data_IF_634517657146
#
_entry.id   IF_634517657146
#
_cell.length_a   1.000
_cell.length_b   1.000
_cell.length_c   1.000
_cell.angle_alpha   90.00
_cell.angle_beta   90.00
_cell.angle_gamma   90.00
#
_symmetry.space_group_name_H-M   'P 1'
#
loop_
_entity.id
_entity.type
_entity.pdbx_description
1 polymer ?
#
# COMPACT_ATOMS: atom_id res chain seq x y z
N UNK A 1 15.89 4.54 15.94
CA UNK A 1 14.87 3.99 16.42
C UNK A 1 15.36 2.34 15.68
N UNK A 2 15.41 1.18 16.65
CA UNK A 2 15.94 0.27 16.20
C UNK A 2 14.49 -0.72 15.49
N UNK A 3 13.56 0.16 14.98
CA UNK A 3 12.14 -0.60 14.09
C UNK A 3 12.20 0.16 12.76
N UNK A 4 13.11 1.16 12.62
CA UNK A 4 13.37 1.93 11.50
C UNK A 4 14.53 2.43 11.07
N UNK A 5 15.14 1.95 9.65
CA UNK A 5 16.39 2.57 9.01
C UNK A 5 15.91 3.94 8.91
N UNK A 6 17.27 4.68 8.91
CA UNK A 6 17.19 5.88 8.73
C UNK A 6 16.16 6.65 7.77
N UNK A 7 15.80 7.61 7.99
CA UNK A 7 15.07 8.52 6.80
C UNK A 7 13.58 7.59 6.85
N UNK A 8 13.26 6.53 7.34
CA UNK A 8 11.87 5.79 6.98
C UNK A 8 10.63 6.24 8.14
N UNK A 9 9.74 6.65 7.41
CA UNK A 9 9.02 7.75 8.42
C UNK A 9 7.89 6.53 8.84
N UNK A 10 7.38 5.58 8.35
CA UNK A 10 6.16 4.15 8.69
C UNK A 10 6.60 3.16 7.84
N UNK A 11 5.93 2.21 8.66
CA UNK A 11 6.00 0.45 8.21
C UNK A 11 4.75 -0.16 8.68
N UNK A 12 4.27 -0.59 7.35
CA UNK A 12 2.98 -1.80 7.62
C UNK A 12 3.68 -2.96 7.83
N UNK A 13 3.10 -3.59 8.97
CA UNK A 13 3.40 -4.96 9.20
C UNK A 13 2.57 -6.34 8.61
N UNK A 14 2.25 -6.59 7.77
CA UNK A 14 1.57 -7.49 7.01
C UNK A 14 0.76 -9.31 7.61
N UNK A 15 1.86 -9.70 8.59
CA UNK A 15 1.66 -10.30 9.22
C UNK A 15 0.67 -10.30 10.44
N UNK A 16 1.29 -9.47 11.01
CA UNK A 16 0.69 -8.81 12.28
C UNK A 16 -0.57 -7.45 12.44
N UNK A 17 -0.65 -7.09 10.81
CA UNK A 17 -1.53 -5.90 10.70
C UNK A 17 -1.70 -5.11 11.83
N UNK A 18 -0.18 -4.35 11.79
CA UNK A 18 0.38 -3.25 12.57
C UNK A 18 0.72 -2.50 11.53
N UNK A 19 0.84 -1.12 11.99
CA UNK A 19 2.07 -0.26 11.35
C UNK A 19 2.17 0.47 12.07
N UNK A 20 3.68 1.04 12.32
CA UNK A 20 4.27 1.58 12.97
C UNK A 20 4.88 2.97 12.40
N UNK A 21 4.76 4.22 13.58
CA UNK A 21 5.37 5.37 12.87
C UNK A 21 6.26 5.93 13.47
N UNK A 22 7.16 6.42 12.98
CA UNK A 22 8.54 7.12 13.50
C UNK A 22 8.37 8.31 13.77
N UNK A 23 8.60 8.53 15.29
CA UNK A 23 8.10 9.29 16.40
C UNK A 23 8.50 10.44 15.80
N UNK A 24 9.85 10.30 15.55
CA UNK A 24 11.10 11.84 14.39
C UNK A 24 10.30 12.42 13.63
N UNK A 25 9.42 11.90 12.99
CA UNK A 25 8.49 12.83 12.32
C UNK A 25 6.43 13.07 12.36
N UNK A 26 6.66 12.61 13.18
CA UNK A 26 5.36 12.75 14.60
C UNK A 26 5.17 14.02 14.43
N UNK A 27 5.76 15.18 14.72
CA UNK A 27 5.61 16.56 14.99
C UNK A 27 4.86 18.01 13.78
N UNK A 28 5.04 16.99 12.72
CA UNK A 28 4.74 17.37 11.45
C UNK A 28 3.88 17.29 11.01
N UNK A 29 2.77 17.90 10.84
CA UNK A 29 1.05 16.76 10.29
C UNK A 29 1.19 16.72 9.37
N UNK A 30 1.21 17.58 8.27
CA UNK A 30 1.78 16.69 7.14
C UNK A 30 2.36 16.06 6.69
N UNK A 31 3.11 15.73 7.16
CA UNK A 31 4.36 14.72 6.83
C UNK A 31 3.65 13.26 7.67
N UNK A 32 3.32 13.39 8.45
CA UNK A 32 2.46 11.97 9.09
C UNK A 32 0.96 11.98 8.91
N UNK A 33 0.37 12.68 8.23
CA UNK A 33 -0.58 12.43 6.94
C UNK A 33 -0.43 11.73 6.03
N UNK A 34 0.83 12.21 5.55
CA UNK A 34 0.86 11.66 4.04
C UNK A 34 1.87 9.79 4.41
N UNK A 35 2.64 9.61 5.77
CA UNK A 35 3.12 8.77 6.10
C UNK A 35 1.35 7.64 6.61
N UNK A 36 1.01 8.45 6.98
CA UNK A 36 -0.89 7.38 7.65
C UNK A 36 -1.13 6.92 6.29
N UNK A 37 -1.18 7.93 5.19
CA UNK A 37 -1.95 7.58 3.74
C UNK A 37 -1.04 5.94 3.24
N UNK A 38 -0.10 6.89 3.07
CA UNK A 38 1.14 5.10 2.67
C UNK A 38 0.80 4.25 2.92
N UNK A 39 0.80 4.18 4.67
CA UNK A 39 0.96 3.07 5.50
C UNK A 39 -0.52 1.92 5.14
N UNK A 40 -1.58 3.02 5.35
CA UNK A 40 -2.87 2.53 5.30
C UNK A 40 -3.04 2.03 4.18
N UNK A 41 -2.55 2.31 2.95
CA UNK A 41 -2.77 2.22 1.39
C UNK A 41 -2.56 0.29 1.28
N UNK A 42 -1.12 0.09 2.30
CA UNK A 42 -0.51 -1.09 2.50
C UNK A 42 -1.50 -2.02 2.86
N UNK A 43 -2.07 -1.72 3.93
CA UNK A 43 -3.04 -2.34 5.04
C UNK A 43 -4.63 -2.40 3.48
N UNK A 44 -4.56 -1.70 2.96
CA UNK A 44 -5.25 -1.62 1.80
C UNK A 44 -5.20 -2.56 0.59
N UNK A 45 -3.97 -3.03 0.12
CA UNK A 45 -3.84 -3.98 -0.27
C UNK A 45 -3.47 -5.15 0.32
N UNK A 46 -3.26 -5.33 1.43
CA UNK A 46 -3.70 -6.52 2.44
C UNK A 46 -4.98 -6.85 2.03
N UNK A 47 -5.67 -5.94 2.46
CA UNK A 47 -7.38 -6.27 2.55
C UNK A 47 -7.51 -6.73 1.01
N UNK A 48 -7.12 -5.83 -0.44
CA UNK A 48 -7.30 -6.49 -1.38
C UNK A 48 -7.13 -7.90 -1.74
N UNK A 49 -6.17 -8.85 -1.01
CA UNK A 49 -5.67 -9.86 -1.65
C UNK A 49 -6.27 -10.97 -0.36
N UNK A 50 -7.00 -10.45 0.26
CA UNK A 50 -8.32 -11.45 1.11
C UNK A 50 -7.45 -12.09 2.53
N UNK A 51 -6.74 -11.73 2.47
CA UNK A 51 -5.97 -12.60 3.90
C UNK A 51 -5.21 -11.24 4.80
N UNK A 52 -5.51 -11.17 5.88
CA UNK A 52 -5.13 -10.62 6.88
C UNK A 52 -4.06 -11.47 7.98
N UNK A 53 -3.26 -12.65 7.68
CA UNK A 53 -2.98 -13.34 8.57
C UNK A 53 -1.74 -13.68 7.32
N UNK A 54 -1.60 -13.55 6.07
CA UNK A 54 -0.69 -13.85 5.25
C UNK A 54 0.10 -12.53 4.81
N UNK A 55 1.50 -12.70 3.99
CA UNK A 55 2.31 -11.67 4.15
C UNK A 55 1.80 -11.04 2.84
N UNK A 56 0.95 -11.39 2.08
CA UNK A 56 0.68 -11.09 0.66
C UNK A 56 0.12 -9.95 0.84
N UNK A 57 0.29 -9.07 -0.58
CA UNK A 57 -0.22 -8.15 -0.98
C UNK A 57 -0.49 -7.43 -2.06
N UNK A 58 -1.93 -7.21 -2.33
CA UNK A 58 -2.28 -7.24 -3.60
C UNK A 58 -1.96 -5.65 -4.61
N UNK A 59 -1.52 -5.66 -5.43
CA UNK A 59 -1.25 -4.25 -6.82
C UNK A 59 -2.79 -4.16 -6.59
N UNK A 60 -3.32 -2.98 -6.44
CA UNK A 60 -4.82 -2.19 -6.71
C UNK A 60 -5.11 -2.09 -8.04
N UNK A 61 -4.06 -0.66 -8.14
CA UNK A 61 -4.04 -0.09 -9.76
C UNK A 61 -3.19 -0.64 -10.51
N UNK A 62 -3.86 -0.54 -11.93
CA UNK A 62 -2.66 -0.90 -12.94
C UNK A 62 -1.68 -0.06 -12.89
N UNK A 63 -0.22 -0.60 -13.19
CA UNK A 63 0.77 0.27 -13.42
C UNK A 63 0.42 1.33 -14.00
N UNK A 64 -0.23 1.11 -15.42
CA UNK A 64 -0.34 2.36 -16.49
C UNK A 64 -1.05 3.44 -15.78
N UNK A 65 -1.39 2.89 -14.87
CA UNK A 65 -2.64 4.18 -13.84
C UNK A 65 -1.84 5.02 -12.86
N UNK A 66 -0.82 4.35 -12.41
CA UNK A 66 0.00 5.36 -11.23
C UNK A 66 0.52 6.38 -12.04
N UNK A 67 0.51 7.88 -11.93
CA UNK A 67 0.90 8.68 -12.53
C UNK A 67 2.42 8.67 -12.53
N UNK A 68 3.40 9.06 -13.37
CA UNK A 68 4.86 8.41 -13.78
C UNK A 68 5.93 8.82 -13.25
N UNK A 69 5.54 10.27 -12.28
CA UNK A 69 6.16 11.08 -11.04
C UNK A 69 6.34 10.05 -10.43
N UNK A 70 5.48 9.58 -9.46
CA UNK A 70 5.51 8.09 -8.72
C UNK A 70 6.01 7.29 -8.95
N UNK A 71 5.81 6.52 -10.31
CA UNK A 71 6.63 5.96 -10.64
C UNK A 71 8.20 6.16 -10.77
N UNK A 72 8.67 7.09 -10.92
CA UNK A 72 10.42 7.72 -11.45
C UNK A 72 10.78 7.86 -10.01
N UNK A 73 10.01 8.34 -8.71
CA UNK A 73 10.30 8.48 -7.11
C UNK A 73 10.31 7.07 -6.94
N UNK A 74 9.81 6.56 -6.94
CA UNK A 74 10.01 4.86 -6.46
C UNK A 74 10.91 3.87 -7.18
N UNK A 75 11.18 3.90 -7.97
CA UNK A 75 12.24 3.32 -8.93
C UNK A 75 13.45 3.88 -7.77
N UNK A 76 13.24 5.16 -7.43
CA UNK A 76 14.74 6.03 -7.41
C UNK A 76 15.17 5.64 -5.74
N UNK A 77 13.38 5.55 -4.89
CA UNK A 77 13.72 5.70 -3.58
C UNK A 77 13.74 4.04 -3.10
N UNK A 78 13.52 3.24 -4.03
CA UNK A 78 13.26 1.35 -3.97
C UNK A 78 14.13 0.64 -4.55
N UNK A 79 15.13 1.48 -5.16
CA UNK A 79 16.31 0.90 -5.78
C UNK A 79 17.08 0.10 -5.44
N UNK A 80 16.85 -0.23 -3.90
CA UNK A 80 17.64 -1.24 -3.39
C UNK A 80 17.02 -2.33 -2.69
N UNK A 81 15.33 -2.51 -3.22
CA UNK A 81 14.29 -3.06 -3.04
C UNK A 81 13.02 -2.83 -4.37
N UNK A 82 14.01 -3.63 -5.94
CA UNK A 82 13.34 -3.38 -6.54
C UNK A 82 12.05 -4.24 -6.73
N UNK A 83 11.81 -5.29 -6.34
CA UNK A 83 10.94 -6.07 -6.16
C UNK A 83 9.71 -5.47 -5.37
N UNK A 84 9.69 -4.56 -4.73
CA UNK A 84 8.65 -3.87 -4.19
C UNK A 84 7.87 -2.85 -5.03
N UNK A 85 8.57 -2.17 -5.56
CA UNK A 85 8.19 -0.85 -6.41
C UNK A 85 6.88 -1.28 -7.35
N UNK A 86 6.35 -1.99 -7.24
CA UNK A 86 4.91 -1.94 -8.31
C UNK A 86 3.82 -1.92 -7.24
N UNK A 87 4.19 -2.38 -5.54
CA UNK A 87 3.12 -1.86 -4.69
C UNK A 87 3.26 -0.70 -3.62
N UNK A 88 5.31 -0.29 -3.74
CA UNK A 88 5.18 0.78 -3.24
C UNK A 88 4.59 2.14 -3.97
N UNK A 89 5.09 2.58 -5.24
CA UNK A 89 5.20 3.02 -6.40
C UNK A 89 3.32 4.06 -6.07
N UNK A 90 2.29 3.09 -5.65
CA UNK A 90 1.41 3.21 -5.27
C UNK A 90 0.87 3.93 -4.15
N UNK A 91 1.28 3.19 -3.20
CA UNK A 91 1.10 3.68 -1.73
C UNK A 91 1.94 4.88 -1.58
N UNK A 92 3.03 5.91 -2.11
CA UNK A 92 3.56 6.74 -2.46
C UNK A 92 2.64 8.06 -2.76
N UNK A 93 2.06 7.28 -4.13
CA UNK A 93 0.78 7.64 -4.76
C UNK A 93 -0.50 8.37 -3.59
N UNK A 94 -0.81 7.03 -3.14
CA UNK A 94 -2.11 7.51 -2.13
C UNK A 94 -1.55 8.61 -1.13
N UNK A 95 0.06 8.41 -0.73
CA UNK A 95 0.01 9.45 0.33
C UNK A 95 0.02 10.53 0.40
N UNK A 96 0.56 11.10 -1.04
CA UNK A 96 -0.04 12.34 -1.65
C UNK A 96 -1.01 12.57 -1.97
N UNK A 97 -1.99 11.37 -2.00
CA UNK A 97 -3.84 11.90 -2.58
C UNK A 97 -4.26 12.32 -1.78
N UNK A 98 -4.88 12.89 -1.26
CA UNK A 98 -5.73 12.97 -0.25
C UNK A 98 -7.11 12.44 -0.73
N UNK A 99 -7.80 11.01 0.24
CA UNK A 99 -8.56 10.61 0.31
C UNK A 99 -8.75 9.28 -0.64
N UNK A 100 -7.34 9.40 -1.17
CA UNK A 100 -7.36 8.34 -2.07
C UNK A 100 -7.29 6.94 -0.51
N UNK A 101 -6.41 6.44 0.39
CA UNK A 101 -6.15 5.69 1.02
C UNK A 101 -7.49 5.68 2.13
N UNK A 102 -8.12 6.61 2.29
CA UNK A 102 -9.46 6.52 2.98
C UNK A 102 -10.67 6.14 1.94
N UNK A 103 -10.77 6.30 1.06
CA UNK A 103 -11.63 5.44 0.23
C UNK A 103 -11.63 3.75 0.09
N UNK A 104 -10.30 3.49 -0.17
CA UNK A 104 -9.68 1.92 0.08
C UNK A 104 -9.92 1.40 0.80
N UNK A 105 -9.77 2.26 2.25
CA UNK A 105 -10.24 1.37 3.73
C UNK A 105 -11.83 1.52 3.73
N UNK A 106 -12.23 2.25 3.60
CA UNK A 106 -14.17 2.34 3.23
C UNK A 106 -14.24 1.20 2.78
N UNK A 107 -13.82 0.68 1.74
CA UNK A 107 -14.25 -0.22 0.61
C UNK A 107 -13.78 -1.53 1.33
N UNK A 108 -13.00 -1.44 1.80
CA UNK A 108 -12.45 -2.90 3.31
C UNK A 108 -13.32 -3.25 3.89
N UNK A 109 -13.53 -2.29 4.50
CA UNK A 109 -14.30 -2.21 6.12
C UNK A 109 -16.12 -2.62 5.16
N UNK A 110 -16.50 -2.14 3.71
CA UNK A 110 -17.95 -2.64 4.03
C UNK A 110 -17.39 -4.28 2.94
N UNK A 111 -16.30 -4.50 2.93
CA UNK A 111 -16.48 -6.02 2.14
C UNK A 111 -16.24 -5.88 0.59
N UNK A 112 -16.18 -4.41 0.48
CA UNK A 112 -16.48 -4.26 -1.05
C UNK A 112 -15.41 -3.92 -2.10
N UNK A 113 -14.15 -4.24 -1.77
CA UNK A 113 -12.78 -4.10 -2.64
C UNK A 113 -12.74 -4.44 -4.07
N UNK A 114 -13.69 -5.66 -3.98
CA UNK A 114 -13.72 -6.18 -5.62
C UNK A 114 -14.67 -5.35 -6.40
N UNK A 115 -15.79 -4.99 -5.94
CA UNK A 115 -16.66 -3.95 -6.38
C UNK A 115 -16.66 -2.97 -6.62
N UNK A 116 -15.43 -1.85 -5.90
CA UNK A 116 -14.75 -0.86 -6.12
C UNK A 116 -13.15 -0.84 -7.16
N UNK A 117 -12.54 -1.80 -6.80
CA UNK A 117 -11.51 -1.90 -7.66
C UNK A 117 -11.71 -3.80 -8.36
N UNK A 118 -11.05 -3.28 -9.64
CA UNK A 118 -10.59 -4.08 -10.60
C UNK A 118 -9.75 -4.95 -10.27
N UNK A 119 -9.38 -5.96 -10.06
CA UNK A 119 -7.96 -6.69 -9.70
C UNK A 119 -7.27 -6.17 -11.04
N UNK A 120 -5.89 -5.55 -10.77
CA UNK A 120 -5.05 -5.56 -11.80
C UNK A 120 -4.47 -7.25 -12.01
N UNK A 121 -4.27 -7.65 -13.39
CA UNK A 121 -3.77 -8.91 -14.28
C UNK A 121 -2.71 -9.91 -12.92
N UNK A 122 -1.83 -8.92 -12.32
CA UNK A 122 -1.29 -9.76 -11.56
C UNK A 122 -1.66 -9.86 -9.96
N UNK A 123 -2.50 -9.60 -9.79
CA UNK A 123 -3.76 -9.61 -8.78
C UNK A 123 -4.34 -10.87 -9.23
N UNK A 124 -5.38 -10.05 -10.29
CA UNK A 124 -5.97 -11.47 -10.78
C UNK A 124 -5.43 -13.35 -10.50
N UNK A 125 -4.46 -13.35 -11.05
CA UNK A 125 -3.60 -14.35 -10.92
C UNK A 125 -3.18 -14.91 -10.03
N UNK A 126 -2.76 -14.21 -8.94
CA UNK A 126 -2.68 -15.29 -7.23
C UNK A 126 -4.07 -15.03 -7.26
N UNK A 127 -5.24 -14.23 -7.22
CA UNK A 127 -6.54 -14.82 -6.94
C UNK A 127 -7.15 -16.00 -7.00
N UNK A 128 -6.74 -16.11 -8.62
CA UNK A 128 -7.02 -17.53 -9.46
C UNK A 128 -6.48 -18.67 -8.26
N UNK A 129 -5.10 -18.61 -8.57
CA UNK A 129 -4.52 -19.78 -7.67
C UNK A 129 -5.00 -20.16 -6.42
N UNK A 130 -5.43 -18.84 -5.58
CA UNK A 130 -5.60 -18.85 -3.98
C UNK A 130 -7.66 -19.41 -4.18
N UNK A 131 -8.24 -19.49 -5.44
CA UNK A 131 -9.60 -19.88 -5.24
C UNK A 131 -10.14 -18.53 -5.02
N UNK A 132 -9.81 -17.21 -4.78
CA UNK A 132 -10.65 -16.38 -4.57
C UNK A 132 -11.73 -15.85 -5.73
N UNK A 133 -11.50 -15.77 -6.73
CA UNK A 133 -11.74 -15.87 -8.29
C UNK A 133 -11.74 -16.61 -9.22
N UNK A 134 -12.84 -17.09 -9.61
CA UNK A 134 -12.84 -17.73 -10.89
C UNK A 134 -12.03 -17.28 -11.97
#
# INVERSE_FOLDING_TARGET
>A
SKYFPVGVRGVYHTVSNSFYLNRAFMSRPGALMSVVRHEGWHAAQDCMAGTIENSMIAIIHNEEDVPRIWQKIAERTYKFAPKAIPWEKEAMWAGKTEGMTQKALQACAAGEMWKVYKPTPKTAEWLREKGYIK
#
